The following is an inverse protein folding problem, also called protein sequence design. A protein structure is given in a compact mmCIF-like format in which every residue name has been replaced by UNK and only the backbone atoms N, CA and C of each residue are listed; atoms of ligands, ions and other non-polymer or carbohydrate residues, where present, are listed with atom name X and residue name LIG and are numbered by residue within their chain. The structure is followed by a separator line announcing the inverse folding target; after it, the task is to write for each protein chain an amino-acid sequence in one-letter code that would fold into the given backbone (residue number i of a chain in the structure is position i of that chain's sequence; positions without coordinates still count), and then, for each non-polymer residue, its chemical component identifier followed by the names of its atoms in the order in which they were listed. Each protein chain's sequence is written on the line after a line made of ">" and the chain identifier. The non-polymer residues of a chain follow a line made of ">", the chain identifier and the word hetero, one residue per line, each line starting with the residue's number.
data_IF_536423293587
#
_entry.id   IF_536423293587
#
_cell.length_a   1.000
_cell.length_b   1.000
_cell.length_c   1.000
_cell.angle_alpha   90.00
_cell.angle_beta   90.00
_cell.angle_gamma   90.00
#
_symmetry.space_group_name_H-M   'P 1'
#
loop_
_entity.id
_entity.type
_entity.pdbx_description
1 polymer ?
#
# COMPACT_ATOMS: atom_id res chain seq x y z
N UNK A 1 -6.83 -0.71 2.74
CA UNK A 1 -7.52 0.15 2.43
C UNK A 1 -9.04 -0.84 1.47
N UNK A 2 -10.15 -0.28 2.05
CA UNK A 2 -11.13 -0.95 1.79
C UNK A 2 -11.51 -1.25 0.39
N UNK A 3 -12.31 -2.37 0.53
CA UNK A 3 -12.92 -2.80 -1.29
C UNK A 3 -13.63 -1.94 -1.96
N UNK A 4 -13.68 -0.92 -1.45
CA UNK A 4 -14.72 -0.14 -2.26
C UNK A 4 -14.28 0.96 -2.66
N UNK A 5 -13.05 1.34 -1.78
CA UNK A 5 -12.16 2.27 -2.04
C UNK A 5 -10.84 1.76 -3.49
N UNK A 6 -10.73 0.45 -3.66
CA UNK A 6 -9.70 -0.13 -4.31
C UNK A 6 -11.00 -0.19 -5.90
N UNK A 7 -12.24 -0.57 -5.56
CA UNK A 7 -12.89 -0.23 -6.58
C UNK A 7 -12.96 1.11 -7.50
N UNK A 8 -13.19 2.11 -6.57
CA UNK A 8 -13.37 3.43 -6.69
C UNK A 8 -12.16 3.88 -7.32
N UNK A 9 -10.90 3.49 -6.49
CA UNK A 9 -9.26 4.22 -7.21
C UNK A 9 -9.42 3.05 -9.00
N UNK A 10 -9.52 2.11 -9.12
CA UNK A 10 -9.27 1.11 -10.66
C UNK A 10 -10.59 1.98 -11.34
N UNK A 11 -11.64 2.26 -11.13
CA UNK A 11 -12.75 3.03 -11.90
C UNK A 11 -12.15 4.42 -11.98
N UNK A 12 -11.47 4.92 -11.33
CA UNK A 12 -10.93 6.47 -11.56
C UNK A 12 -9.29 6.06 -12.95
N UNK A 13 -8.71 5.46 -12.47
CA UNK A 13 -7.30 4.54 -13.20
C UNK A 13 -8.15 4.45 -14.59
N UNK A 14 -9.27 3.77 -14.98
CA UNK A 14 -9.88 3.76 -16.37
C UNK A 14 -10.50 4.56 -16.93
N UNK A 15 -10.80 5.26 -16.46
CA UNK A 15 -11.32 6.91 -16.89
C UNK A 15 -10.15 7.78 -17.38
N UNK A 16 -9.36 7.80 -16.77
CA UNK A 16 -8.24 8.57 -16.85
C UNK A 16 -7.51 7.74 -18.18
N UNK A 17 -7.37 6.33 -18.12
CA UNK A 17 -6.54 5.89 -19.28
C UNK A 17 -7.05 5.73 -20.68
N UNK A 18 -8.53 5.90 -20.97
CA UNK A 18 -9.00 5.69 -22.06
C UNK A 18 -9.57 7.18 -22.40
N UNK A 19 -8.77 8.11 -21.54
CA UNK A 19 -9.02 9.80 -22.30
C UNK A 19 -7.02 10.32 -22.61
N UNK A 20 -6.14 9.17 -22.57
CA UNK A 20 -4.63 9.09 -22.91
C UNK A 20 -5.10 9.26 -24.38
N UNK A 21 -4.25 10.62 -25.05
CA UNK A 21 -4.25 9.98 -26.52
C UNK A 21 -3.42 8.95 -26.88
N UNK A 22 -3.79 8.35 -28.18
CA UNK A 22 -2.95 7.50 -28.25
C UNK A 22 -2.88 6.06 -27.95
N UNK A 23 -3.96 6.01 -26.65
CA UNK A 23 -3.96 4.95 -26.17
C UNK A 23 -5.33 4.07 -26.29
N UNK A 24 -5.04 2.75 -26.26
CA UNK A 24 -6.53 2.18 -27.14
C UNK A 24 -6.57 1.02 -25.82
N UNK A 25 -8.07 0.72 -25.15
CA UNK A 25 -8.23 -0.10 -24.34
C UNK A 25 -9.04 -1.02 -25.15
N UNK A 26 -8.41 -2.36 -25.60
CA UNK A 26 -9.39 -3.20 -26.26
C UNK A 26 -10.14 -4.14 -25.52
N UNK A 27 -10.05 -4.53 -23.96
CA UNK A 27 -10.62 -5.61 -23.25
C UNK A 27 -10.36 -4.43 -21.65
N UNK A 28 -11.19 -3.53 -22.15
CA UNK A 28 -11.85 -2.68 -20.37
C UNK A 28 -11.96 -3.24 -19.06
N UNK A 29 -12.73 -4.35 -19.38
CA UNK A 29 -12.80 -5.45 -18.11
C UNK A 29 -11.89 -6.40 -17.48
N UNK A 30 -11.06 -6.98 -18.37
CA UNK A 30 -9.57 -7.25 -18.22
C UNK A 30 -9.05 -6.30 -17.77
N UNK A 31 -8.86 -5.27 -18.03
CA UNK A 31 -7.55 -4.45 -17.37
C UNK A 31 -8.34 -3.60 -16.11
N UNK A 32 -9.16 -3.49 -16.35
CA UNK A 32 -9.66 -3.40 -14.73
C UNK A 32 -9.69 -4.50 -13.72
N UNK A 33 -9.66 -5.77 -13.99
CA UNK A 33 -9.17 -6.23 -13.24
C UNK A 33 -7.93 -6.58 -12.73
N UNK A 34 -7.15 -6.88 -13.52
CA UNK A 34 -5.51 -6.23 -13.58
C UNK A 34 -5.52 -5.24 -12.62
N UNK A 35 -5.88 -3.75 -12.43
CA UNK A 35 -5.79 -2.78 -11.85
C UNK A 35 -5.99 -3.51 -10.41
N UNK A 36 -7.70 -3.98 -10.16
CA UNK A 36 -8.36 -4.13 -8.89
C UNK A 36 -7.11 -5.20 -8.40
N UNK A 37 -6.46 -6.07 -9.06
CA UNK A 37 -5.69 -7.08 -8.28
C UNK A 37 -4.34 -6.54 -7.84
N UNK A 38 -3.78 -5.55 -8.38
CA UNK A 38 -2.23 -4.97 -8.32
C UNK A 38 -2.65 -4.06 -6.95
N UNK A 39 -3.96 -3.60 -6.96
CA UNK A 39 -3.93 -2.86 -5.78
C UNK A 39 -4.37 -2.97 -4.78
N UNK A 40 -4.76 -4.35 -5.21
CA UNK A 40 -5.25 -5.52 -3.82
C UNK A 40 -3.76 -6.14 -3.21
N UNK A 41 -2.83 -6.71 -3.94
CA UNK A 41 -2.27 -6.85 -3.45
C UNK A 41 -0.94 -5.91 -2.81
N UNK A 42 -0.99 -4.25 -3.50
CA UNK A 42 -0.24 -3.53 -2.66
C UNK A 42 -0.89 -3.14 -0.99
N UNK A 43 -2.45 -3.26 -0.80
CA UNK A 43 -2.78 -3.00 0.21
C UNK A 43 -2.72 -4.15 1.48
N UNK A 44 -2.44 -5.50 0.56
CA UNK A 44 -1.88 -6.52 1.50
C UNK A 44 -0.97 -6.20 1.94
N UNK A 45 0.50 -5.72 1.31
CA UNK A 45 1.64 -5.99 1.65
C UNK A 45 1.93 -4.63 2.67
N UNK A 46 0.89 -3.59 2.25
CA UNK A 46 1.33 -2.49 3.62
C UNK A 46 0.57 -2.68 4.52
N UNK A 47 -0.55 -3.32 4.39
CA UNK A 47 -1.41 -4.33 6.43
C UNK A 47 0.44 -4.94 6.51
N UNK A 48 0.37 -5.99 5.70
CA UNK A 48 1.77 -7.02 6.35
C UNK A 48 2.99 -6.12 6.73
N UNK A 49 3.06 -4.91 6.30
CA UNK A 49 4.71 -4.04 6.61
C UNK A 49 3.87 -3.50 8.05
N UNK A 50 2.93 -2.89 8.02
CA UNK A 50 2.81 -2.31 9.49
C UNK A 50 2.16 -3.05 10.42
N UNK A 51 2.16 -3.96 10.21
CA UNK A 51 2.19 -5.23 11.31
C UNK A 51 3.51 -6.05 11.90
N UNK A 52 4.33 -6.04 10.65
CA UNK A 52 5.85 -6.04 11.34
C UNK A 52 6.77 -5.12 11.71
N UNK A 53 6.04 -3.44 11.27
CA UNK A 53 6.43 -2.60 12.45
C UNK A 53 6.44 -2.30 13.75
N UNK A 54 5.07 -2.48 14.15
CA UNK A 54 4.51 -2.61 15.24
C UNK A 54 4.68 -3.81 16.15
N UNK A 55 4.91 -5.19 15.25
CA UNK A 55 5.35 -5.90 16.49
C UNK A 55 6.97 -5.72 16.74
N UNK A 56 7.64 -5.26 16.04
CA UNK A 56 9.45 -4.71 15.97
C UNK A 56 9.07 -3.62 17.09
N UNK A 57 8.35 -2.90 17.35
CA UNK A 57 7.70 -1.35 18.03
C UNK A 57 7.43 -1.80 19.81
N UNK A 58 6.63 -2.82 19.67
CA UNK A 58 6.45 -3.54 20.68
C UNK A 58 7.36 -4.56 21.38
N UNK A 59 8.41 -4.94 20.22
CA UNK A 59 9.00 -6.17 20.77
C UNK A 59 10.23 -5.05 22.05
N UNK A 60 10.82 -4.08 22.15
CA UNK A 60 11.70 -3.58 22.73
C UNK A 60 11.23 -3.52 24.33
N UNK A 61 12.33 -3.33 25.17
CA UNK A 61 12.42 -3.36 26.76
C UNK A 61 11.23 -2.18 26.90
N UNK A 62 11.43 -1.05 26.28
CA UNK A 62 10.47 0.02 27.06
C UNK A 62 10.11 0.70 25.48
N UNK A 63 8.80 0.28 25.10
CA UNK A 63 8.47 0.55 24.18
C UNK A 63 8.16 1.73 24.15
N UNK A 64 8.19 3.19 23.38
CA UNK A 64 7.39 4.35 23.44
C UNK A 64 5.97 4.16 22.95
N UNK A 65 5.32 4.76 24.29
CA UNK A 65 3.80 5.43 23.46
C UNK A 65 3.15 5.30 22.04
N UNK A 66 2.22 4.65 21.96
CA UNK A 66 1.63 4.32 20.55
C UNK A 66 0.92 5.93 20.18
N UNK A 67 1.13 6.82 19.26
CA UNK A 67 0.52 8.04 18.91
C UNK A 67 1.32 9.04 19.37
N UNK A 68 2.28 8.59 20.48
CA UNK A 68 3.70 9.64 20.29
C UNK A 68 4.48 10.14 19.79
N UNK A 69 5.34 11.11 19.81
CA UNK A 69 6.08 11.42 18.54
C UNK A 69 7.43 10.72 18.48
N UNK A 70 7.86 10.65 19.99
CA UNK A 70 8.75 9.40 19.84
C UNK A 70 8.38 7.88 18.63
N UNK A 71 7.32 7.63 19.15
CA UNK A 71 6.73 6.61 18.79
C UNK A 71 6.77 6.52 16.91
N UNK A 72 6.15 7.88 16.32
CA UNK A 72 5.97 8.11 15.24
C UNK A 72 7.21 8.06 14.51
N UNK A 73 8.03 8.95 15.08
CA UNK A 73 10.22 9.01 14.61
C UNK A 73 10.26 7.17 14.17
N UNK A 74 9.75 6.45 15.62
CA UNK A 74 10.37 4.93 15.45
C UNK A 74 9.86 4.18 14.78
N UNK A 75 8.47 4.18 14.20
CA UNK A 75 7.72 4.01 13.34
C UNK A 75 7.96 4.24 12.03
N UNK A 76 8.24 5.14 11.31
CA UNK A 76 8.75 5.74 10.28
C UNK A 76 10.08 5.33 9.28
N UNK A 77 11.39 5.22 10.78
CA UNK A 77 12.63 4.40 10.55
C UNK A 77 11.94 3.12 10.31
N UNK A 78 11.79 2.33 10.99
CA UNK A 78 11.47 0.71 11.16
C UNK A 78 10.63 0.58 9.69
N UNK A 79 9.55 1.24 9.28
CA UNK A 79 8.55 0.95 8.24
C UNK A 79 9.90 1.16 7.10
N UNK A 80 10.40 2.12 6.87
CA UNK A 80 11.70 2.08 6.00
C UNK A 80 12.51 0.86 5.87
N UNK A 81 13.22 0.36 6.93
CA UNK A 81 14.01 -0.22 6.69
C UNK A 81 13.47 -1.89 6.57
N UNK A 82 12.02 -1.92 6.64
CA UNK A 82 11.34 -3.04 6.43
C UNK A 82 10.75 -2.90 5.01
N UNK A 83 10.18 -2.04 4.39
CA UNK A 83 10.09 -1.78 2.90
C UNK A 83 11.42 -2.05 1.99
N UNK A 84 12.79 -1.23 2.44
CA UNK A 84 13.72 -1.97 1.89
C UNK A 84 14.62 -3.15 2.28
N UNK A 85 14.30 -3.36 2.66
CA UNK A 85 14.75 -5.50 2.99
C UNK A 85 13.45 -6.15 2.24
N UNK A 86 12.29 -5.93 2.35
CA UNK A 86 11.04 -6.79 1.57
C UNK A 86 11.47 -6.63 -0.16
N UNK A 87 11.56 -5.13 -0.42
CA UNK A 87 11.62 -4.59 -1.68
C UNK A 87 12.89 -4.99 -2.48
N UNK A 88 13.87 -5.48 -1.54
CA UNK A 88 15.33 -5.02 -2.43
C UNK A 88 15.73 -4.12 -2.51
N UNK A 89 15.55 -2.53 -2.36
CA UNK A 89 15.95 -1.41 -2.72
C UNK A 89 17.09 -1.02 -2.21
#
# INVERSE_FOLDING_TARGET
>A
MSRERIFFLADLIMKELVDVPGVQVRAPNDVRTEIVRGLTEEAKLEESVDTEVRRTLSSYARPAPEGSHEWEVMYQKTRSEVLKRRLRL
#
